data_IF_062562111685
#
_entry.id   IF_062562111685
#
_cell.length_a   1.000
_cell.length_b   1.000
_cell.length_c   1.000
_cell.angle_alpha   90.00
_cell.angle_beta   90.00
_cell.angle_gamma   90.00
#
_symmetry.space_group_name_H-M   'P 1'
#
loop_
_entity.id
_entity.type
_entity.pdbx_description
1 polymer ?
#
# COMPACT_ATOMS: atom_id res chain seq x y z
N UNK A 1 -9.08 -11.07 -11.50
CA UNK A 1 -7.57 -9.84 -11.74
C UNK A 1 -7.82 -8.64 -11.08
N UNK A 2 -7.60 -7.83 -10.66
CA UNK A 2 -7.95 -6.49 -9.91
C UNK A 2 -6.90 -5.49 -10.19
N UNK A 3 -7.50 -3.94 -11.22
CA UNK A 3 -6.53 -3.25 -11.45
C UNK A 3 -6.19 -2.22 -10.68
N UNK A 4 -5.09 -2.23 -10.35
CA UNK A 4 -4.49 -0.89 -9.46
C UNK A 4 -4.07 0.48 -10.59
N UNK A 5 -4.90 1.09 -10.50
CA UNK A 5 -4.36 2.65 -11.16
C UNK A 5 -3.55 3.30 -10.34
N UNK A 6 -4.41 3.98 -9.18
CA UNK A 6 -3.80 4.65 -8.14
C UNK A 6 -3.44 4.47 -6.89
N UNK A 7 -2.36 4.76 -6.38
CA UNK A 7 -1.60 4.34 -5.34
C UNK A 7 -0.68 5.48 -4.27
N UNK A 8 -1.25 5.11 -2.84
CA UNK A 8 -0.74 6.18 -1.74
C UNK A 8 0.37 5.52 -1.21
N UNK A 9 1.36 6.66 -0.76
CA UNK A 9 2.58 6.29 -0.46
C UNK A 9 2.30 6.74 0.98
N UNK A 10 1.83 6.28 2.05
CA UNK A 10 1.73 7.00 3.41
C UNK A 10 2.48 7.15 4.68
N UNK A 11 4.08 6.43 4.17
CA UNK A 11 4.91 6.66 5.09
C UNK A 11 6.24 7.27 4.41
N UNK A 12 7.21 7.21 5.34
CA UNK A 12 8.25 8.00 4.50
C UNK A 12 9.53 6.95 3.67
N UNK A 13 9.17 7.00 2.56
CA UNK A 13 9.84 6.13 1.67
C UNK A 13 10.54 6.94 0.34
N UNK A 14 11.74 6.25 0.15
CA UNK A 14 12.99 7.22 -1.14
C UNK A 14 11.39 7.75 -2.40
N UNK A 15 12.31 9.11 -2.75
CA UNK A 15 11.27 9.62 -3.63
C UNK A 15 11.41 8.62 -5.26
N UNK A 16 12.55 8.12 -5.10
CA UNK A 16 12.45 7.05 -6.55
C UNK A 16 11.55 5.95 -6.28
N UNK A 17 10.69 5.32 -5.02
CA UNK A 17 9.73 4.45 -5.28
C UNK A 17 8.34 5.02 -6.45
N UNK A 18 8.05 6.81 -6.50
CA UNK A 18 7.09 7.23 -6.65
C UNK A 18 7.37 7.20 -8.44
N UNK A 19 8.84 7.54 -8.70
CA UNK A 19 9.24 7.98 -9.99
C UNK A 19 8.93 6.53 -10.74
N UNK A 20 9.58 5.29 -9.72
CA UNK A 20 9.49 4.09 -10.64
C UNK A 20 7.98 3.61 -11.22
N UNK A 21 7.07 3.96 -10.00
CA UNK A 21 5.55 3.89 -10.21
C UNK A 21 4.93 4.60 -11.41
N UNK A 22 5.42 5.58 -11.24
CA UNK A 22 4.64 6.72 -12.63
C UNK A 22 5.41 6.35 -13.75
N UNK A 23 6.83 5.76 -13.89
CA UNK A 23 7.31 5.88 -15.43
C UNK A 23 6.72 4.38 -15.45
N UNK A 24 6.16 3.85 -14.51
CA UNK A 24 5.64 2.44 -15.07
C UNK A 24 4.22 2.36 -15.26
N UNK A 25 3.26 3.71 -15.24
CA UNK A 25 2.13 4.09 -15.93
C UNK A 25 0.86 4.02 -14.72
N UNK A 26 1.67 4.23 -13.52
CA UNK A 26 0.71 4.14 -11.91
C UNK A 26 0.58 5.56 -11.48
N UNK A 27 -0.54 6.42 -10.79
CA UNK A 27 -0.32 7.11 -10.19
C UNK A 27 -0.11 7.10 -9.07
N UNK A 28 1.03 7.69 -8.80
CA UNK A 28 1.69 7.48 -7.05
C UNK A 28 1.52 8.75 -6.71
N UNK A 29 0.79 8.61 -5.19
CA UNK A 29 0.67 10.22 -4.53
C UNK A 29 1.38 9.60 -2.92
N UNK A 30 2.19 10.58 -2.70
CA UNK A 30 2.95 10.23 -1.66
C UNK A 30 2.52 11.74 -0.72
N UNK A 31 1.71 11.25 0.51
CA UNK A 31 1.32 12.00 1.61
C UNK A 31 1.48 11.07 2.96
N UNK A 32 2.61 12.15 3.91
CA UNK A 32 3.07 10.96 4.96
C UNK A 32 2.73 11.81 6.43
N UNK A 33 2.52 11.17 7.10
CA UNK A 33 2.18 11.48 8.90
C UNK A 33 0.83 12.33 8.88
N UNK A 34 -0.12 11.00 8.34
CA UNK A 34 -1.57 11.38 8.09
C UNK A 34 -2.41 10.76 9.24
N UNK A 35 -2.86 11.35 9.94
CA UNK A 35 -4.26 11.34 10.75
C UNK A 35 -5.19 9.86 10.33
N UNK A 36 -5.73 9.26 11.20
CA UNK A 36 -6.42 7.78 10.92
C UNK A 36 -7.29 8.50 9.86
N UNK A 37 -8.58 9.58 10.04
CA UNK A 37 -9.20 10.05 9.74
C UNK A 37 -8.91 10.52 8.09
N UNK A 38 -7.52 11.15 8.41
CA UNK A 38 -7.03 11.55 6.68
C UNK A 38 -6.25 10.39 6.20
N UNK A 39 -6.18 9.80 6.41
CA UNK A 39 -6.15 7.94 5.69
C UNK A 39 -6.97 7.88 5.32
N UNK A 40 -7.89 7.79 6.20
CA UNK A 40 -9.09 7.19 5.31
C UNK A 40 -9.78 7.65 3.97
N UNK A 41 -9.95 8.88 4.32
CA UNK A 41 -9.81 10.05 3.22
C UNK A 41 -9.25 9.90 2.15
N UNK A 42 -8.26 9.28 2.17
CA UNK A 42 -7.38 9.97 1.03
C UNK A 42 -7.35 7.75 0.68
N UNK A 43 -7.05 7.23 1.36
CA UNK A 43 -7.60 5.72 0.98
C UNK A 43 -8.81 5.63 0.26
N UNK A 44 -9.90 6.41 0.26
CA UNK A 44 -11.02 6.02 -0.44
C UNK A 44 -10.69 6.59 -2.42
N UNK A 45 -9.57 7.34 -2.33
CA UNK A 45 -9.20 7.59 -3.93
C UNK A 45 -8.40 6.98 -4.46
N UNK A 46 -7.67 5.90 -3.69
CA UNK A 46 -6.36 5.04 -3.95
C UNK A 46 -6.68 3.32 -4.34
N UNK A 47 -6.37 2.85 -4.95
CA UNK A 47 -6.75 0.82 -5.36
C UNK A 47 -5.49 0.84 -4.50
N UNK A 48 -4.49 0.92 -4.18
CA UNK A 48 -3.25 0.37 -3.66
C UNK A 48 -2.53 1.86 -2.34
N UNK A 49 -1.93 0.92 -1.07
CA UNK A 49 -1.22 1.85 -0.58
C UNK A 49 -0.30 1.53 0.02
N UNK A 50 1.59 2.20 -0.04
CA UNK A 50 2.24 1.68 0.28
C UNK A 50 2.70 2.41 1.79
N UNK A 51 2.96 1.49 2.39
CA UNK A 51 3.41 1.53 3.96
C UNK A 51 4.83 1.34 4.34
N UNK A 52 5.31 1.75 5.76
CA UNK A 52 6.19 1.28 6.41
C UNK A 52 6.18 0.62 7.54
N UNK A 53 6.61 0.85 8.42
CA UNK A 53 6.29 1.08 9.61
C UNK A 53 5.69 2.03 10.80
N UNK A 54 4.94 3.09 10.36
CA UNK A 54 4.40 4.20 10.85
C UNK A 54 3.50 4.24 11.03
N UNK A 55 3.03 4.51 9.21
CA UNK A 55 1.53 4.13 9.27
C UNK A 55 0.67 2.57 9.39
N UNK A 56 -0.13 2.63 10.57
CA UNK A 56 -1.01 1.79 10.96
C UNK A 56 -2.38 1.20 9.99
N UNK A 57 -2.32 0.01 9.98
CA UNK A 57 -3.44 -0.47 8.85
C UNK A 57 -4.51 -1.26 9.52
N UNK A 58 -4.87 -0.88 10.21
CA UNK A 58 -6.21 -1.64 11.44
C UNK A 58 -7.40 -1.89 10.49
N UNK A 59 -8.00 -2.70 11.53
CA UNK A 59 -9.33 -3.47 10.86
C UNK A 59 -10.67 -2.11 11.03
N UNK A 60 -10.21 -0.90 11.52
CA UNK A 60 -11.33 -0.18 11.03
C UNK A 60 -10.74 0.70 9.70
N UNK A 61 -9.90 1.07 9.49
CA UNK A 61 -9.09 1.52 8.61
C UNK A 61 -9.94 0.74 6.78
N UNK A 62 -9.34 -0.53 7.17
CA UNK A 62 -9.75 -1.36 5.90
C UNK A 62 -11.47 -1.50 5.76
N UNK A 63 -12.10 -1.60 6.88
CA UNK A 63 -13.87 -1.28 6.88
C UNK A 63 -14.34 -0.15 6.40
N UNK A 64 -13.20 0.50 6.60
CA UNK A 64 -13.93 1.93 6.37
C UNK A 64 -13.64 2.25 4.72
N UNK A 65 -12.81 1.39 3.77
CA UNK A 65 -12.79 2.01 2.85
C UNK A 65 -12.79 0.70 2.13
N UNK A 66 -13.65 -0.60 2.64
CA UNK A 66 -14.20 -1.68 2.02
C UNK A 66 -14.80 -1.38 0.48
N UNK A 67 -13.85 -2.32 -0.55
CA UNK A 67 -14.31 -2.64 -2.19
C UNK A 67 -13.75 -1.40 -2.40
N UNK A 68 -12.94 -0.58 -2.04
CA UNK A 68 -12.00 0.10 -2.25
C UNK A 68 -10.56 0.19 -2.70
N UNK A 69 -9.88 -0.13 -1.53
CA UNK A 69 -8.18 -0.74 -1.33
C UNK A 69 -8.70 -1.96 -1.62
N UNK A 70 -7.18 -2.66 -2.88
CA UNK A 70 -7.56 -3.73 -2.95
C UNK A 70 -6.06 -4.45 -2.83
N UNK A 71 -5.07 -3.44 -2.59
CA UNK A 71 -3.27 -3.54 -2.06
C UNK A 71 -2.71 -3.23 -1.54
N UNK A 72 -2.34 -3.74 -0.53
CA UNK A 72 -1.52 -3.28 0.44
C UNK A 72 -0.12 -3.48 0.81
N UNK A 73 1.08 -2.68 0.27
CA UNK A 73 2.51 -2.81 0.59
C UNK A 73 2.78 -2.38 1.43
N UNK A 74 3.75 -3.63 2.38
CA UNK A 74 4.73 -2.76 3.28
C UNK A 74 6.17 -2.79 2.54
N UNK A 75 6.51 -1.75 2.69
CA UNK A 75 8.40 -1.49 2.59
C UNK A 75 8.82 -2.40 3.87
N UNK A 76 9.30 -3.44 3.72
CA UNK A 76 10.17 -3.96 4.74
C UNK A 76 9.40 -5.71 5.38
N UNK A 77 10.17 -6.35 6.14
CA UNK A 77 10.25 -8.01 7.03
C UNK A 77 8.29 -8.27 7.03
N UNK A 78 8.60 -7.23 8.82
CA UNK A 78 7.51 -7.25 8.65
C UNK A 78 5.94 -7.37 8.02
N UNK A 79 4.70 -7.48 8.90
CA UNK A 79 3.68 -6.92 9.26
C UNK A 79 2.80 -6.28 9.54
N UNK A 80 3.47 -6.41 11.27
CA UNK A 80 2.46 -5.95 12.20
C UNK A 80 1.83 -4.78 12.70
N UNK A 81 2.15 -3.86 11.47
CA UNK A 81 1.26 -2.41 11.56
C UNK A 81 0.21 -3.08 10.79
N UNK A 82 -0.22 -3.99 10.29
CA UNK A 82 -1.45 -4.25 9.32
C UNK A 82 -2.51 -5.34 9.55
N UNK A 83 -3.92 -5.51 9.86
CA UNK A 83 -4.71 -6.14 10.28
C UNK A 83 -4.80 -7.22 9.21
N UNK A 84 -3.89 -8.77 9.00
CA UNK A 84 -4.05 -9.36 8.17
C UNK A 84 -5.22 -10.42 8.03
N UNK A 85 -5.98 -10.17 9.42
CA UNK A 85 -7.79 -11.17 8.62
C UNK A 85 -8.31 -9.98 8.74
N UNK A 86 -8.72 -9.11 8.89
CA UNK A 86 -9.46 -7.79 8.51
C UNK A 86 -8.98 -7.81 7.07
N UNK A 87 -7.67 -7.68 6.39
CA UNK A 87 -7.08 -7.54 4.88
C UNK A 87 -8.06 -8.84 4.26
N UNK A 88 -8.02 -9.79 4.86
CA UNK A 88 -8.30 -11.23 3.84
C UNK A 88 -9.74 -11.08 4.28
N UNK A 89 -10.81 -10.92 4.72
CA UNK A 89 -11.95 -10.49 5.65
C UNK A 89 -12.52 -10.00 4.17
N UNK A 90 -11.64 -8.96 3.98
CA UNK A 90 -12.01 -7.93 2.68
C UNK A 90 -11.81 -8.24 1.59
N UNK A 91 -10.68 -8.83 1.46
CA UNK A 91 -10.56 -9.32 -0.06
C UNK A 91 -9.19 -8.32 -0.63
N UNK A 92 -8.30 -7.87 0.37
CA UNK A 92 -7.62 -6.90 0.13
C UNK A 92 -5.66 -7.65 0.09
N UNK A 93 -5.61 -7.49 -0.74
CA UNK A 93 -4.04 -8.67 -0.64
C UNK A 93 -3.06 -7.60 -0.13
N UNK A 94 -2.17 -8.19 0.48
CA UNK A 94 -1.36 -7.55 2.05
C UNK A 94 0.45 -8.09 1.13
N UNK A 95 1.39 -7.39 1.01
CA UNK A 95 2.64 -7.67 0.18
C UNK A 95 3.40 -6.98 1.07
N UNK A 96 4.50 -8.17 1.10
CA UNK A 96 5.75 -7.45 2.09
C UNK A 96 7.33 -7.70 1.25
N UNK A 97 8.36 -7.33 2.36
CA UNK A 97 9.48 -7.93 1.48
C UNK A 97 9.75 -8.61 2.00
N UNK A 98 10.19 -10.46 2.32
CA UNK A 98 10.45 -11.22 3.11
C UNK A 98 11.96 -11.30 2.80
N UNK A 99 12.92 -11.55 4.42
CA UNK A 99 14.59 -11.62 4.54
C UNK A 99 14.94 -10.09 4.13
N UNK A 100 15.92 -10.25 3.47
CA UNK A 100 17.10 -8.93 3.79
C UNK A 100 16.84 -8.44 2.00
N UNK A 101 15.59 -9.10 1.24
CA UNK A 101 15.37 -8.73 -0.09
C UNK A 101 15.02 -6.72 0.17
N UNK A 102 15.94 -5.95 -0.94
CA UNK A 102 16.15 -4.28 -1.06
C UNK A 102 14.93 -3.95 -1.46
N UNK A 103 14.91 -2.79 -1.68
CA UNK A 103 13.20 -1.98 -1.31
C UNK A 103 13.03 -2.33 -3.12
N UNK A 104 14.13 -2.59 -4.26
CA UNK A 104 13.75 -2.39 -5.75
C UNK A 104 12.98 -3.83 -5.70
N UNK A 105 13.45 -4.51 -5.25
CA UNK A 105 12.68 -5.96 -5.54
C UNK A 105 11.30 -6.28 -4.58
N UNK A 106 10.71 -6.00 -4.11
CA UNK A 106 9.40 -5.23 -3.44
C UNK A 106 9.01 -4.35 -4.35
N UNK A 107 9.61 -3.66 -4.88
CA UNK A 107 8.74 -2.55 -6.01
C UNK A 107 8.09 -3.09 -6.80
N UNK A 108 9.91 -4.17 -7.47
CA UNK A 108 8.94 -5.07 -8.69
C UNK A 108 7.97 -5.62 -8.20
N UNK A 109 7.99 -7.00 -7.64
CA UNK A 109 6.92 -7.79 -6.98
C UNK A 109 5.43 -6.99 -6.73
N UNK A 110 5.83 -6.20 -6.15
CA UNK A 110 4.56 -4.99 -5.53
C UNK A 110 3.86 -4.34 -6.96
N UNK A 111 4.38 -4.27 -8.47
CA UNK A 111 4.48 -3.57 -9.37
C UNK A 111 3.66 -5.08 -10.58
N UNK A 112 4.51 -6.22 -10.10
CA UNK A 112 3.81 -7.30 -11.28
C UNK A 112 2.11 -7.76 -10.77
N UNK A 113 1.45 -7.12 -9.83
CA UNK A 113 0.09 -7.64 -8.66
C UNK A 113 -0.49 -6.43 -9.06
N UNK A 114 -0.50 -5.01 -9.57
CA UNK A 114 -0.87 -3.96 -9.53
C UNK A 114 -1.35 -3.82 -10.93
N UNK A 115 -0.31 -4.01 -11.95
CA UNK A 115 -0.74 -4.10 -13.22
C UNK A 115 -1.34 -5.37 -14.08
N UNK A 116 -1.76 -6.67 -13.58
CA UNK A 116 -2.58 -7.45 -13.88
C UNK A 116 -4.07 -7.32 -12.92
#
# INVERSE_FOLDING_TARGET
MFRVNSILIADEIEQNCVDILQANGLTAVKKTKLSKEQLIAELTKHDAVIVRSATKITREVIEAVSGKLKLIGRAGTGVDNIDLVAATEHGVVVMNTPGEADFYAFLHFFWLHAVN
#
